data_IF_005717230391
#
_entry.id   IF_005717230391
#
_cell.length_a   1.000
_cell.length_b   1.000
_cell.length_c   1.000
_cell.angle_alpha   90.00
_cell.angle_beta   90.00
_cell.angle_gamma   90.00
#
_symmetry.space_group_name_H-M   'P 1'
#
loop_
_entity.id
_entity.type
_entity.pdbx_description
1 polymer ?
#
# COMPACT_ATOMS: atom_id res chain seq x y z
N UNK A 1 -29.32 5.37 5.48
CA UNK A 1 -27.52 5.06 5.88
C UNK A 1 -27.33 3.61 4.94
N UNK A 2 -26.11 3.65 3.68
CA UNK A 2 -25.97 2.30 3.60
C UNK A 2 -25.07 1.39 4.36
N UNK A 3 -25.20 0.39 4.53
CA UNK A 3 -25.09 -0.64 5.62
C UNK A 3 -23.36 -0.49 5.21
N UNK A 4 -22.73 -0.26 6.15
CA UNK A 4 -21.09 -0.90 6.29
C UNK A 4 -21.24 -2.11 5.45
N UNK A 5 -20.13 -2.43 4.69
CA UNK A 5 -20.46 -3.65 4.23
C UNK A 5 -19.61 -4.99 4.85
N UNK A 6 -20.19 -5.84 4.88
CA UNK A 6 -19.45 -7.16 5.75
C UNK A 6 -18.11 -7.27 5.85
N UNK A 7 -17.23 -7.04 6.98
CA UNK A 7 -15.87 -7.31 7.01
C UNK A 7 -15.82 -8.87 6.57
N UNK A 8 -14.60 -9.57 5.61
CA UNK A 8 -13.04 -8.14 5.31
C UNK A 8 -13.79 -7.50 3.62
N UNK A 9 -13.48 -6.14 4.33
CA UNK A 9 -13.58 -5.28 3.03
C UNK A 9 -12.77 -5.64 1.93
N UNK A 10 -11.70 -6.15 1.80
CA UNK A 10 -10.80 -6.26 0.68
C UNK A 10 -11.46 -7.56 -0.20
N UNK A 11 -11.99 -8.80 0.68
CA UNK A 11 -12.58 -9.84 0.02
C UNK A 11 -13.80 -9.82 -0.66
N UNK A 12 -14.47 -8.16 -0.18
CA UNK A 12 -15.46 -8.40 -1.06
C UNK A 12 -15.37 -7.03 -2.13
N UNK A 13 -14.56 -6.52 -2.33
CA UNK A 13 -14.13 -5.65 -3.67
C UNK A 13 -13.68 -6.46 -4.41
N UNK A 14 -12.26 -7.45 -3.93
CA UNK A 14 -11.79 -8.36 -4.99
C UNK A 14 -12.80 -9.29 -5.61
N UNK A 15 -14.09 -9.59 -4.71
CA UNK A 15 -14.64 -10.39 -4.98
C UNK A 15 -15.30 -9.71 -6.52
N UNK A 16 -16.15 -8.81 -6.31
CA UNK A 16 -16.98 -7.80 -7.25
C UNK A 16 -16.02 -7.75 -7.86
N UNK A 17 -14.75 -7.26 -8.41
CA UNK A 17 -13.29 -7.00 -9.45
C UNK A 17 -13.74 -8.25 -10.08
N UNK A 18 -13.38 -9.71 -9.44
CA UNK A 18 -13.62 -10.91 -10.42
C UNK A 18 -14.99 -11.10 -10.93
N UNK A 19 -16.09 -10.63 -10.62
CA UNK A 19 -17.27 -10.68 -11.12
C UNK A 19 -17.53 -9.74 -12.39
N UNK A 20 -16.41 -8.62 -12.38
CA UNK A 20 -16.45 -7.83 -13.59
C UNK A 20 -15.78 -8.03 -14.85
N UNK A 21 -14.57 -9.18 -14.81
CA UNK A 21 -14.00 -9.91 -15.48
C UNK A 21 -14.46 -10.28 -16.68
N UNK A 22 -14.32 -10.12 -18.28
CA UNK A 22 -14.62 -11.31 -19.11
C UNK A 22 -14.95 -12.63 -18.52
N UNK A 23 -16.05 -13.31 -19.49
CA UNK A 23 -15.85 -15.00 -19.01
C UNK A 23 -14.89 -15.23 -20.27
N UNK A 24 -14.46 -14.78 -21.36
CA UNK A 24 -13.88 -15.62 -22.33
C UNK A 24 -12.55 -15.34 -22.44
N UNK A 25 -11.94 -16.37 -21.95
CA UNK A 25 -10.55 -16.89 -21.82
C UNK A 25 -8.98 -16.21 -22.25
N UNK A 26 -9.75 -16.06 -23.66
CA UNK A 26 -9.11 -15.43 -24.46
C UNK A 26 -8.61 -13.78 -24.00
N UNK A 27 -9.48 -13.12 -23.97
CA UNK A 27 -9.87 -11.93 -23.73
C UNK A 27 -8.55 -11.44 -22.02
N UNK A 28 -9.46 -12.66 -21.30
CA UNK A 28 -8.59 -11.92 -20.33
C UNK A 28 -7.18 -12.69 -20.10
N UNK A 29 -6.55 -13.63 -20.76
CA UNK A 29 -5.23 -13.00 -21.20
C UNK A 29 -4.30 -12.30 -21.53
N UNK A 30 -5.09 -11.37 -22.82
CA UNK A 30 -4.79 -10.28 -23.05
C UNK A 30 -4.57 -9.37 -22.28
N UNK A 31 -5.82 -9.37 -21.70
CA UNK A 31 -5.77 -7.93 -20.13
C UNK A 31 -4.85 -8.59 -19.46
N UNK A 32 -4.34 -9.66 -18.82
CA UNK A 32 -3.39 -10.20 -17.69
C UNK A 32 -2.00 -10.04 -18.70
N UNK A 33 -1.69 -10.25 -19.66
CA UNK A 33 -0.64 -9.54 -20.76
C UNK A 33 0.03 -8.18 -20.65
N UNK A 34 -1.07 -7.05 -20.46
CA UNK A 34 -1.24 -5.70 -20.86
C UNK A 34 -0.36 -5.45 -19.24
N UNK A 35 -0.71 -6.27 -18.06
CA UNK A 35 -0.03 -5.91 -16.90
C UNK A 35 1.28 -6.34 -16.51
N UNK A 36 1.69 -6.87 -17.43
CA UNK A 36 3.42 -7.10 -17.73
C UNK A 36 3.62 -7.76 -16.31
N UNK A 37 3.10 -8.55 -15.47
CA UNK A 37 3.47 -9.04 -14.18
C UNK A 37 3.06 -8.57 -13.27
N UNK A 38 2.39 -7.04 -13.28
CA UNK A 38 1.79 -5.96 -12.09
C UNK A 38 3.12 -4.65 -11.95
N UNK A 39 3.74 -4.72 -13.37
CA UNK A 39 4.86 -3.53 -13.23
C UNK A 39 4.09 -2.54 -14.13
N UNK A 40 3.29 -2.61 -14.95
CA UNK A 40 2.82 -1.91 -15.92
C UNK A 40 2.08 -0.95 -14.99
N UNK A 41 2.37 0.45 -15.30
CA UNK A 41 0.54 1.61 -14.50
C UNK A 41 -0.11 1.09 -15.53
N UNK A 42 -1.69 1.13 -14.54
CA UNK A 42 -3.05 0.44 -14.69
C UNK A 42 -3.60 1.48 -15.28
N UNK A 43 -4.51 1.16 -16.46
CA UNK A 43 -4.69 2.42 -16.86
C UNK A 43 -6.03 2.30 -17.11
N UNK A 44 -6.56 0.97 -17.24
CA UNK A 44 -8.05 0.50 -17.28
C UNK A 44 -8.84 -0.16 -16.33
N UNK A 45 -10.13 -0.17 -16.52
CA UNK A 45 -11.15 -0.86 -15.02
C UNK A 45 -10.21 -2.79 -15.25
N UNK A 46 -10.57 -3.04 -16.64
CA UNK A 46 -9.99 -4.01 -16.54
C UNK A 46 -8.68 -4.73 -16.26
N UNK A 47 -7.68 -4.12 -16.36
CA UNK A 47 -6.35 -3.88 -15.68
C UNK A 47 -6.35 -4.18 -14.27
N UNK A 48 -7.29 -3.14 -13.83
CA UNK A 48 -7.27 -2.71 -12.24
C UNK A 48 -7.97 -4.23 -11.55
N UNK A 49 -9.21 -4.90 -12.50
CA UNK A 49 -10.02 -6.02 -11.87
C UNK A 49 -8.94 -6.94 -12.18
N UNK A 50 -8.17 -6.99 -13.43
CA UNK A 50 -7.14 -8.49 -13.52
C UNK A 50 -6.11 -8.63 -12.67
N UNK A 51 -5.67 -7.47 -12.21
CA UNK A 51 -4.76 -7.19 -10.85
C UNK A 51 -5.13 -7.86 -9.63
N UNK A 52 -6.37 -7.11 -9.18
CA UNK A 52 -6.70 -7.59 -8.21
C UNK A 52 -6.96 -9.22 -8.14
N UNK A 53 -7.69 -9.84 -9.24
CA UNK A 53 -7.91 -11.67 -9.52
C UNK A 53 -6.81 -12.32 -8.96
N UNK A 54 -5.44 -11.71 -10.26
CA UNK A 54 -4.14 -12.77 -10.21
C UNK A 54 -3.66 -12.37 -9.03
N UNK A 55 -3.34 -10.73 -8.31
CA UNK A 55 -2.13 -10.81 -7.14
C UNK A 55 -2.92 -10.26 -5.33
N UNK A 56 -3.86 -10.12 -5.72
CA UNK A 56 -4.85 -9.80 -5.08
C UNK A 56 -4.81 -11.01 -3.54
N UNK A 57 -4.85 -11.97 -3.53
CA UNK A 57 -4.93 -12.56 -2.51
C UNK A 57 -3.79 -13.05 -1.97
N UNK A 58 -2.50 -13.09 -2.59
CA UNK A 58 -1.53 -13.33 -2.04
C UNK A 58 -0.81 -11.56 -1.64
N UNK A 59 -1.54 -10.50 -2.14
CA UNK A 59 -0.57 -9.62 -1.66
C UNK A 59 -1.54 -9.46 0.14
N UNK A 60 -2.44 -9.61 0.03
CA UNK A 60 -3.56 -10.15 1.56
C UNK A 60 -2.97 -10.51 2.34
N UNK A 61 -2.22 -11.65 2.27
CA UNK A 61 -1.74 -12.64 2.52
C UNK A 61 -0.43 -12.04 3.44
N UNK A 62 0.53 -11.69 2.60
CA UNK A 62 1.57 -10.99 3.10
C UNK A 62 1.63 -9.97 3.51
N UNK A 63 0.75 -8.83 3.28
CA UNK A 63 0.21 -7.89 4.46
C UNK A 63 0.24 -8.15 5.78
N UNK A 64 -1.41 -9.25 5.88
CA UNK A 64 -1.82 -9.70 7.20
C UNK A 64 -0.70 -10.14 7.57
N UNK A 65 0.30 -10.96 7.22
CA UNK A 65 1.63 -11.65 8.14
C UNK A 65 2.25 -10.38 8.55
N UNK A 66 2.86 -9.34 7.65
CA UNK A 66 3.20 -8.30 7.96
C UNK A 66 2.79 -7.62 9.32
N UNK A 67 1.28 -7.00 9.17
CA UNK A 67 0.43 -6.67 10.25
C UNK A 67 0.78 -7.07 11.82
N UNK A 68 0.57 -8.42 11.71
CA UNK A 68 0.42 -9.28 12.77
C UNK A 68 1.76 -8.45 14.16
N UNK A 69 2.67 -7.70 13.73
CA UNK A 69 3.60 -6.86 14.09
C UNK A 69 3.45 -5.62 14.65
N UNK A 70 2.21 -5.35 14.08
CA UNK A 70 1.23 -3.55 14.55
C UNK A 70 1.02 -3.64 15.88
N UNK A 71 2.02 -2.60 16.46
CA UNK A 71 1.93 -2.49 18.13
C UNK A 71 0.42 -1.68 17.78
N UNK A 72 -0.66 -1.76 19.09
CA UNK A 72 -1.52 -0.96 19.26
C UNK A 72 -1.38 -0.11 19.79
N UNK A 73 -0.23 0.29 20.59
CA UNK A 73 0.30 1.73 20.94
C UNK A 73 0.44 2.54 19.66
N UNK A 74 0.88 2.17 18.42
CA UNK A 74 0.48 3.22 17.57
C UNK A 74 -0.64 4.16 17.19
N UNK A 75 -1.93 3.60 17.35
CA UNK A 75 -2.74 4.06 17.12
C UNK A 75 -3.21 4.83 18.54
N UNK A 76 -3.05 5.28 19.79
CA UNK A 76 -3.16 5.54 21.22
C UNK A 76 -3.27 7.33 20.87
N UNK A 77 -2.36 7.37 19.33
CA UNK A 77 -1.76 8.60 19.24
C UNK A 77 -2.49 8.77 18.00
N UNK A 78 -2.64 10.09 17.55
CA UNK A 78 -2.98 10.42 15.79
C UNK A 78 -2.04 10.18 14.99
N UNK A 79 -2.79 8.94 14.08
CA UNK A 79 -1.79 8.36 13.01
C UNK A 79 -1.96 9.13 11.74
N UNK A 80 -0.95 8.90 11.17
CA UNK A 80 -1.23 9.24 9.40
C UNK A 80 -0.72 7.87 8.83
N UNK A 81 -1.51 7.47 7.98
CA UNK A 81 -0.89 6.40 6.39
C UNK A 81 0.07 7.04 5.34
N UNK A 82 0.59 6.44 4.79
CA UNK A 82 1.32 6.87 3.86
C UNK A 82 1.26 5.58 2.93
N UNK A 83 0.54 5.59 1.70
CA UNK A 83 1.11 4.24 0.98
C UNK A 83 1.50 4.80 -0.38
N UNK A 84 2.66 4.26 -0.52
CA UNK A 84 3.63 3.90 -2.07
C UNK A 84 3.68 2.78 -2.70
N UNK A 85 3.18 4.25 -3.74
CA UNK A 85 2.79 3.09 -4.88
C UNK A 85 1.52 2.24 -4.68
N UNK A 86 0.35 3.25 -4.46
CA UNK A 86 -0.76 2.41 -3.71
C UNK A 86 -1.56 1.52 -4.24
N UNK A 87 -1.18 2.06 -5.96
CA UNK A 87 -2.30 1.25 -6.75
C UNK A 87 -3.51 1.27 -6.54
N UNK A 88 -4.39 0.50 -6.40
CA UNK A 88 -6.02 1.01 -6.18
C UNK A 88 -6.08 0.47 -4.46
N UNK A 89 -4.80 0.95 -3.33
CA UNK A 89 -4.91 1.02 -2.57
C UNK A 89 -5.23 -0.20 -1.66
N UNK A 90 -4.91 -1.21 -2.02
CA UNK A 90 -5.08 -2.71 -1.60
C UNK A 90 -4.09 -2.70 -0.36
N UNK A 91 -2.79 -1.86 0.33
CA UNK A 91 -2.61 -2.14 1.47
C UNK A 91 -2.96 -1.43 2.66
N UNK A 92 -3.43 -0.39 2.26
CA UNK A 92 -4.43 0.69 3.17
C UNK A 92 -5.85 0.39 3.75
N UNK A 93 -6.74 -1.18 2.28
CA UNK A 93 -7.64 -1.23 2.84
C UNK A 93 -7.46 -2.30 3.72
N UNK A 94 -6.21 -3.46 3.32
CA UNK A 94 -5.75 -4.67 3.80
C UNK A 94 -5.78 -4.37 5.27
N UNK A 95 -4.77 -2.60 5.67
CA UNK A 95 -4.65 -2.79 7.05
C UNK A 95 -5.98 -2.27 7.86
N UNK A 96 -7.22 -1.69 7.39
CA UNK A 96 -7.93 -1.09 7.51
C UNK A 96 -8.81 -2.65 8.10
N UNK A 97 -9.04 -3.21 7.15
CA UNK A 97 -9.73 -4.72 7.83
C UNK A 97 -9.28 -5.59 8.59
N UNK A 98 -7.83 -5.46 8.95
CA UNK A 98 -7.06 -6.17 9.92
C UNK A 98 -7.11 -5.28 11.22
N UNK A 99 -7.06 -3.69 11.07
CA UNK A 99 -7.60 -2.95 12.33
C UNK A 99 -8.72 -3.02 13.07
N UNK A 100 -9.64 -3.42 12.05
CA UNK A 100 -11.55 -3.77 12.48
C UNK A 100 -11.51 -5.02 12.74
N UNK A 101 -10.59 -6.40 12.00
CA UNK A 101 -10.45 -7.65 12.52
C UNK A 101 -10.33 -7.75 13.88
N UNK A 102 -9.03 -7.13 14.70
CA UNK A 102 -9.27 -7.18 16.11
C UNK A 102 -9.05 -6.39 16.80
N UNK A 103 -10.48 -5.38 16.52
CA UNK A 103 -10.73 -4.52 17.09
C UNK A 103 -10.22 -3.21 17.81
N UNK A 104 -9.01 -3.16 16.88
CA UNK A 104 -8.52 -1.82 17.58
C UNK A 104 -8.43 -0.51 17.16
N UNK A 105 -8.88 0.17 18.52
CA UNK A 105 -9.04 1.86 18.18
C UNK A 105 -8.07 2.23 17.89
N UNK A 106 -8.45 3.08 16.58
CA UNK A 106 -7.20 3.85 16.26
C UNK A 106 -8.06 5.63 15.41
N UNK A 107 -6.98 6.56 16.37
CA UNK A 107 -7.06 7.71 15.44
C UNK A 107 -6.70 7.98 14.14
N UNK A 108 -6.99 8.20 13.48
CA UNK A 108 -6.80 7.91 11.90
C UNK A 108 -6.63 9.39 11.23
N UNK A 109 -5.55 10.30 11.12
CA UNK A 109 -6.13 11.84 11.23
C UNK A 109 -6.21 11.81 9.45
N UNK A 110 -5.23 11.26 8.68
CA UNK A 110 -4.96 11.53 7.35
C UNK A 110 -4.00 9.95 6.40
N UNK A 111 -5.00 9.75 5.24
CA UNK A 111 -4.71 9.03 4.71
C UNK A 111 -3.68 9.53 3.23
N UNK A 112 -2.38 9.49 2.72
CA UNK A 112 -1.73 9.84 1.83
C UNK A 112 -1.74 9.17 0.78
N UNK A 113 -2.16 8.50 -0.40
CA UNK A 113 -2.06 7.61 -1.26
C UNK A 113 -1.33 8.32 -2.54
N UNK A 114 -0.51 7.51 -3.01
CA UNK A 114 1.36 8.10 -3.67
C UNK A 114 1.53 6.58 -5.10
N UNK A 115 0.43 7.73 -6.49
CA UNK A 115 0.20 6.41 -7.29
C UNK A 115 0.55 7.24 -8.80
N UNK A 116 1.29 6.94 -9.58
CA UNK A 116 1.18 7.59 -10.86
C UNK A 116 -0.12 7.24 -11.64
N UNK A 117 -1.14 6.24 -11.69
CA UNK A 117 -1.72 5.98 -12.13
C UNK A 117 -2.78 6.93 -11.52
N UNK A 118 -3.76 8.12 -12.40
CA UNK A 118 -5.16 8.46 -12.12
C UNK A 118 -5.93 7.44 -11.76
N UNK A 119 -5.94 6.67 -12.64
CA UNK A 119 -7.44 5.71 -12.68
C UNK A 119 -7.16 4.76 -11.35
N UNK A 120 -6.31 4.21 -10.81
CA UNK A 120 -6.00 3.46 -9.28
C UNK A 120 -6.12 4.06 -8.75
N UNK A 121 -5.31 5.36 -8.36
CA UNK A 121 -5.23 6.42 -6.97
C UNK A 121 -6.90 7.01 -7.12
N UNK A 122 -7.59 7.02 -7.97
CA UNK A 122 -8.96 7.54 -7.74
C UNK A 122 -9.85 5.99 -7.54
N UNK A 123 -9.46 5.17 -7.64
CA UNK A 123 -10.40 4.10 -7.22
C UNK A 123 -10.30 3.58 -5.46
N UNK A 124 -8.93 4.05 -5.66
CA UNK A 124 -8.49 4.01 -4.01
C UNK A 124 -8.61 5.23 -3.03
N UNK A 125 -9.17 5.84 -3.57
CA UNK A 125 -9.76 7.34 -2.86
C UNK A 125 -11.35 7.05 -2.41
N UNK A 126 -11.62 6.83 -3.63
CA UNK A 126 -13.07 6.38 -3.75
C UNK A 126 -13.95 5.47 -2.97
N UNK A 127 -13.02 4.53 -3.12
CA UNK A 127 -13.38 3.06 -1.79
C UNK A 127 -12.70 3.78 -0.58
N UNK A 128 -11.86 4.33 -0.01
CA UNK A 128 -11.77 4.40 1.45
C UNK A 128 -12.38 6.02 1.92
N UNK A 129 -12.87 6.62 0.86
CA UNK A 129 -13.97 7.68 1.57
C UNK A 129 -15.19 6.80 1.89
N UNK A 130 -15.61 6.25 0.91
CA UNK A 130 -16.82 5.21 0.95
C UNK A 130 -17.33 4.57 2.17
N UNK A 131 -16.09 4.33 2.89
CA UNK A 131 -16.26 3.25 3.96
C UNK A 131 -16.03 4.18 4.97
N UNK A 132 -14.69 5.36 4.89
CA UNK A 132 -14.52 6.16 5.95
C UNK A 132 -14.64 7.44 5.93
N UNK A 133 -15.73 8.24 6.12
CA UNK A 133 -16.00 9.65 5.36
C UNK A 133 -15.34 10.63 6.11
N UNK A 134 -15.38 9.91 7.11
CA UNK A 134 -14.54 11.10 8.47
C UNK A 134 -12.87 11.16 7.98
N UNK A 135 -12.22 10.59 7.39
CA UNK A 135 -10.83 10.23 7.33
C UNK A 135 -10.69 11.64 5.97
N UNK A 136 -9.27 12.20 6.53
CA UNK A 136 -8.84 13.09 5.11
C UNK A 136 -8.05 12.14 4.56
N UNK A 137 -8.65 12.65 3.24
CA UNK A 137 -7.32 11.54 1.79
C UNK A 137 -6.71 12.49 0.97
N UNK A 138 -5.54 12.25 0.57
CA UNK A 138 -4.38 13.12 0.05
C UNK A 138 -3.96 12.27 -0.94
N UNK A 139 -4.73 12.50 -2.13
CA UNK A 139 -4.13 11.67 -3.33
C UNK A 139 -3.04 12.38 -4.08
N UNK A 140 -2.01 12.19 -4.03
CA UNK A 140 -0.58 12.61 -5.02
C UNK A 140 -0.48 11.77 -6.53
N UNK A 141 -0.59 12.13 -7.57
CA UNK A 141 -0.74 11.52 -8.97
C UNK A 141 0.83 11.52 -9.39
N UNK A 142 2.04 11.22 -8.45
CA UNK A 142 3.16 11.11 -9.06
C UNK A 142 4.16 9.41 -8.47
N UNK A 143 5.07 9.57 -10.02
CA UNK A 143 5.82 8.39 -9.45
C UNK A 143 7.04 9.39 -8.14
N UNK A 144 7.63 7.91 -7.64
CA UNK A 144 8.43 8.67 -6.59
C UNK A 144 9.97 9.40 -6.92
N UNK A 145 9.94 8.95 -8.19
CA UNK A 145 10.93 10.90 -8.47
C UNK A 145 10.52 11.69 -8.17
N UNK A 146 9.62 12.01 -8.40
CA UNK A 146 8.42 13.24 -8.84
C UNK A 146 8.32 13.94 -7.49
N UNK A 147 8.15 13.13 -6.45
CA UNK A 147 8.24 13.66 -5.00
C UNK A 147 9.06 14.13 -4.52
N UNK A 148 8.66 15.57 -4.00
CA UNK A 148 9.59 16.13 -2.55
C UNK A 148 9.34 17.05 -1.74
N UNK A 149 9.77 17.44 -0.97
CA UNK A 149 9.30 17.61 0.88
C UNK A 149 8.02 18.46 0.67
N UNK A 150 7.96 19.55 -0.48
CA UNK A 150 6.74 20.05 -0.64
C UNK A 150 5.58 19.84 -0.93
N UNK A 151 5.68 18.21 -0.94
CA UNK A 151 4.14 17.55 -1.33
C UNK A 151 3.20 16.97 0.10
N UNK A 152 4.29 17.86 1.24
CA UNK A 152 3.94 17.04 2.43
C UNK A 152 3.96 17.86 3.38
N UNK A 153 3.00 17.79 4.44
CA UNK A 153 2.94 18.88 5.54
C UNK A 153 4.05 17.77 6.73
N UNK A 154 4.56 19.34 7.44
CA UNK A 154 5.91 18.89 8.35
C UNK A 154 4.39 18.29 9.86
N UNK A 155 4.52 17.68 9.75
CA UNK A 155 3.61 16.87 11.04
C UNK A 155 4.16 16.00 12.53
N UNK A 156 3.71 15.96 13.74
CA UNK A 156 4.16 15.38 14.71
C UNK A 156 3.78 14.25 14.97
N UNK A 157 2.63 13.90 14.11
CA UNK A 157 1.86 12.46 14.11
C UNK A 157 2.84 10.97 14.20
N UNK A 158 2.41 10.01 14.25
CA UNK A 158 2.85 8.62 14.28
C UNK A 158 2.22 8.56 12.90
N UNK A 159 3.41 8.27 11.90
CA UNK A 159 3.55 7.96 10.48
C UNK A 159 4.19 6.30 10.67
N UNK A 160 2.76 5.57 9.76
CA UNK A 160 2.78 4.22 9.12
C UNK A 160 2.70 4.70 7.35
N UNK A 161 4.33 3.63 6.86
CA UNK A 161 4.53 3.93 5.87
C UNK A 161 4.33 2.98 5.58
N UNK A 162 3.38 2.40 4.21
CA UNK A 162 3.62 0.72 3.77
C UNK A 162 3.87 0.88 2.55
N UNK A 163 4.70 -0.15 1.81
CA UNK A 163 5.51 -0.31 0.25
C UNK A 163 5.11 -2.22 0.69
N UNK A 164 4.03 -1.76 -0.32
CA UNK A 164 3.66 -2.92 -0.75
C UNK A 164 3.83 -3.43 -2.37
N UNK A 165 4.61 -3.89 -2.52
CA UNK A 165 5.28 -4.68 -4.05
C UNK A 165 5.82 -3.46 -4.55
N UNK A 166 6.72 -2.38 -4.24
CA UNK A 166 6.86 -0.92 -4.54
C UNK A 166 9.02 -0.89 -4.16
N UNK A 167 9.14 -1.55 -3.80
CA UNK A 167 10.62 -1.10 -3.51
C UNK A 167 11.33 -1.78 -4.68
N UNK A 168 10.91 -3.16 -4.60
CA UNK A 168 11.80 -4.22 -5.68
C UNK A 168 11.57 -3.70 -7.25
N UNK A 169 10.81 -2.97 -7.64
CA UNK A 169 10.24 -1.76 -8.96
C UNK A 169 11.77 -0.71 -9.43
N UNK A 170 12.45 -1.28 -10.62
CA UNK A 170 13.65 -0.90 -10.54
C UNK A 170 13.26 0.67 -11.56
N UNK A 171 12.16 1.18 -11.93
CA UNK A 171 11.63 1.76 -12.30
C UNK A 171 11.58 3.51 -11.70
N UNK A 172 12.29 3.58 -10.38
CA UNK A 172 12.57 4.77 -9.61
C UNK A 172 14.15 4.43 -9.08
N UNK A 173 14.38 5.57 -8.71
CA UNK A 173 16.59 5.66 -7.76
C UNK A 173 16.23 5.66 -6.49
N UNK A 174 16.51 4.36 -6.06
CA UNK A 174 16.11 4.35 -4.82
C UNK A 174 17.02 5.17 -3.55
N UNK A 175 18.24 5.36 -4.05
CA UNK A 175 18.86 6.23 -3.37
C UNK A 175 18.42 7.76 -3.12
N UNK A 176 17.68 8.31 -3.99
CA UNK A 176 17.52 9.45 -4.32
C UNK A 176 15.79 9.01 -3.37
N UNK A 177 15.02 8.47 -3.48
CA UNK A 177 13.62 8.08 -2.57
C UNK A 177 14.49 8.39 -0.89
N UNK A 178 15.66 7.31 -0.79
CA UNK A 178 16.00 7.12 1.04
C UNK A 178 16.19 8.81 1.20
N UNK A 179 16.87 9.72 0.38
CA UNK A 179 17.31 11.15 0.68
C UNK A 179 16.26 11.62 0.88
N UNK A 180 15.02 11.93 -0.16
CA UNK A 180 13.79 12.41 -0.21
C UNK A 180 13.00 12.36 1.42
N UNK A 181 12.89 10.97 1.77
CA UNK A 181 12.51 10.10 2.72
C UNK A 181 12.81 10.67 3.90
N UNK A 182 14.48 10.96 3.93
CA UNK A 182 15.02 11.07 5.32
C UNK A 182 15.13 13.17 5.60
N UNK A 183 14.88 13.36 4.68
CA UNK A 183 14.60 14.98 4.91
C UNK A 183 12.97 15.85 5.05
N UNK A 184 12.62 14.40 4.61
CA UNK A 184 10.85 15.41 4.91
C UNK A 184 10.32 14.71 5.94
N UNK A 185 10.54 13.93 6.34
CA UNK A 185 9.77 13.16 7.21
C UNK A 185 10.65 13.26 8.67
N UNK A 186 9.78 13.50 9.75
CA UNK A 186 10.47 13.24 11.52
C UNK A 186 9.36 12.76 12.48
N UNK A 187 9.86 12.59 13.15
CA UNK A 187 9.33 12.09 14.41
C UNK A 187 9.56 10.32 14.37
N UNK A 188 7.74 9.89 14.79
CA UNK A 188 7.85 8.51 14.68
C UNK A 188 7.39 7.67 13.40
N UNK A 189 8.02 7.03 12.93
CA UNK A 189 7.90 6.35 11.60
C UNK A 189 8.03 4.86 11.52
N UNK A 190 7.11 4.24 11.26
CA UNK A 190 6.89 2.74 11.00
C UNK A 190 6.81 2.14 9.96
N UNK A 191 7.85 1.38 8.99
CA UNK A 191 7.42 0.78 7.77
C UNK A 191 7.05 -0.89 8.03
N UNK A 192 6.14 -0.77 7.30
CA UNK A 192 5.62 -2.19 6.71
C UNK A 192 6.04 -2.64 4.93
N UNK A 193 7.21 -3.20 4.94
CA UNK A 193 7.98 -3.53 3.91
C UNK A 193 7.16 -4.51 3.24
N UNK A 194 6.51 -5.31 2.15
CA UNK A 194 6.16 -6.71 1.75
C UNK A 194 6.49 -6.48 0.30
N UNK A 195 6.90 -7.41 0.13
CA UNK A 195 7.62 -7.74 -1.84
C UNK A 195 7.95 -8.88 -2.04
N UNK A 196 8.24 -9.88 -3.57
CA UNK A 196 8.53 -10.45 -3.78
C UNK A 196 9.77 -10.93 -3.32
N UNK A 197 10.38 -12.34 -2.95
CA UNK A 197 11.22 -12.26 -2.60
C UNK A 197 12.02 -12.86 -4.14
N UNK A 198 12.93 -12.58 -3.78
CA UNK A 198 14.20 -13.03 -5.34
C UNK A 198 15.39 -12.95 -4.76
N UNK A 199 16.20 -14.05 -5.13
CA UNK A 199 17.55 -14.20 -4.55
C UNK A 199 18.42 -13.01 -4.29
N UNK A 200 18.32 -12.48 -5.52
CA UNK A 200 19.06 -11.44 -5.92
C UNK A 200 18.28 -9.65 -5.73
N UNK A 201 17.28 -9.56 -5.19
CA UNK A 201 16.93 -8.15 -5.09
C UNK A 201 17.31 -7.91 -3.66
N UNK A 202 17.95 -7.13 -3.55
CA UNK A 202 18.57 -6.62 -2.41
C UNK A 202 17.83 -5.15 -2.13
N UNK A 203 16.79 -4.53 -2.92
CA UNK A 203 16.44 -3.06 -2.99
C UNK A 203 15.46 -2.83 -1.43
N UNK A 204 14.71 -4.34 -0.64
CA UNK A 204 13.97 -4.25 0.23
C UNK A 204 15.32 -4.08 1.63
N UNK A 205 16.23 -4.94 2.04
CA UNK A 205 17.47 -4.64 2.55
C UNK A 205 17.99 -3.44 2.15
N UNK A 206 18.47 -3.14 1.10
CA UNK A 206 19.21 -1.47 1.12
C UNK A 206 18.42 -0.72 1.84
N UNK A 207 16.89 -0.67 1.15
CA UNK A 207 16.00 0.69 1.73
C UNK A 207 15.93 0.34 3.06
N UNK A 208 15.52 -0.26 4.38
CA UNK A 208 15.96 -0.91 5.62
C UNK A 208 17.05 -1.15 6.26
N UNK A 209 18.62 -0.77 5.61
CA UNK A 209 19.31 -0.91 6.14
C UNK A 209 19.58 1.05 5.98
N UNK A 210 19.26 1.85 4.94
CA UNK A 210 19.26 3.54 4.72
C UNK A 210 18.06 4.00 5.90
N UNK A 211 17.27 3.78 5.95
CA UNK A 211 15.99 4.37 6.85
C UNK A 211 16.08 3.58 8.09
N UNK A 212 16.95 2.42 9.00
CA UNK A 212 17.27 2.01 10.09
C UNK A 212 18.59 2.32 10.60
N UNK A 213 19.90 3.71 9.90
CA UNK A 213 21.14 3.42 10.48
C UNK A 213 21.49 3.31 12.01
N UNK A 214 20.54 3.64 12.68
CA UNK A 214 20.60 3.10 14.32
C UNK A 214 20.41 2.11 14.92
N UNK A 215 21.11 2.26 16.18
CA UNK A 215 20.19 0.97 17.09
C UNK A 215 18.64 1.14 17.80
N UNK A 216 17.84 2.51 16.96
CA UNK A 216 17.08 2.88 17.38
C UNK A 216 15.85 2.13 16.51
N UNK A 217 16.21 1.43 15.33
CA UNK A 217 15.81 0.81 14.92
C UNK A 217 15.57 -0.55 14.86
N UNK A 218 14.69 -1.25 15.18
CA UNK A 218 14.74 -2.92 15.05
C UNK A 218 14.35 -3.18 13.39
N UNK A 219 14.25 -4.26 13.20
CA UNK A 219 13.91 -4.93 11.78
C UNK A 219 12.75 -6.08 13.08
N UNK A 220 11.50 -6.05 12.96
CA UNK A 220 10.64 -6.43 13.86
C UNK A 220 10.60 -8.36 13.17
N UNK A 221 10.45 -8.37 11.90
CA UNK A 221 10.72 -9.31 11.41
C UNK A 221 10.54 -9.55 9.90
N UNK A 222 11.70 -10.53 9.52
CA UNK A 222 11.70 -10.59 8.14
C UNK A 222 11.83 -11.82 7.74
N UNK A 223 10.56 -12.10 6.79
CA UNK A 223 9.88 -13.41 6.63
C UNK A 223 10.33 -13.70 5.15
N UNK A 224 11.04 -14.97 4.61
CA UNK A 224 11.14 -15.64 3.27
C UNK A 224 10.28 -17.00 3.62
N UNK A 225 9.63 -16.50 2.78
CA UNK A 225 8.39 -18.17 2.46
C UNK A 225 7.70 -17.72 0.91
N UNK A 226 7.27 -19.23 0.28
CA UNK A 226 6.40 -19.01 -0.92
C UNK A 226 4.85 -18.90 0.01
N UNK A 227 3.88 -17.80 -0.80
CA UNK A 227 2.71 -17.31 -0.26
C UNK A 227 1.79 -17.98 -1.47
#
# INVERSE_FOLDING_TARGET
SIPFPPHPLFLNIRKKACDLLPKDKVERDKIYQEMQRGTAVLETEDTLNMYLNSYGKMHREKLNEAFRYLSTDFFKNEVEIYDWGCGQGIATICLLDYLNDKKFSYNLHTIHLIEPSELAGERAERIIRYFYPKVKVNRLQKTLDELSSKDFEKTNTTKIHLFSNILDVTSFDLSLFIHFFQQTFSGKNYFYCVGPYYANNKRVDDFVAAAAPDEMYGIINAQKGEW
#
